data_IF_683553614292
#
_entry.id   IF_683553614292
#
_cell.length_a   1.000
_cell.length_b   1.000
_cell.length_c   1.000
_cell.angle_alpha   90.00
_cell.angle_beta   90.00
_cell.angle_gamma   90.00
#
_symmetry.space_group_name_H-M   'P 1'
#
loop_
_entity.id
_entity.type
_entity.pdbx_description
1 polymer ?
#
# COMPACT_ATOMS: atom_id res chain seq x y z
N UNK A 1 22.61 -19.07 -15.53
CA UNK A 1 22.46 -18.01 -14.62
C UNK A 1 20.80 -17.62 -14.36
N UNK A 2 20.27 -18.33 -13.53
CA UNK A 2 18.56 -18.08 -13.26
C UNK A 2 18.88 -16.21 -12.70
N UNK A 3 18.25 -15.38 -13.29
CA UNK A 3 18.27 -13.96 -12.74
C UNK A 3 17.62 -14.00 -11.44
N UNK A 4 17.77 -13.53 -10.29
CA UNK A 4 17.64 -13.43 -9.16
C UNK A 4 16.28 -12.83 -9.06
N UNK A 5 15.13 -13.45 -9.14
CA UNK A 5 13.59 -13.23 -8.72
C UNK A 5 14.00 -11.86 -7.56
N UNK A 6 13.63 -10.69 -8.16
CA UNK A 6 13.13 -9.18 -6.87
C UNK A 6 11.58 -9.17 -6.72
N UNK A 7 11.34 -9.26 -5.50
CA UNK A 7 10.48 -9.15 -5.05
C UNK A 7 9.82 -7.59 -4.47
N UNK A 8 10.86 -6.66 -4.84
CA UNK A 8 10.30 -4.88 -5.02
C UNK A 8 10.96 -4.42 -5.97
N UNK A 9 9.47 -3.73 -6.23
CA UNK A 9 9.71 -2.78 -7.60
C UNK A 9 9.65 -1.18 -6.65
N UNK A 10 10.97 -0.24 -7.79
CA UNK A 10 10.78 1.27 -7.74
C UNK A 10 9.35 2.06 -7.71
N UNK A 11 8.12 2.96 -6.61
CA UNK A 11 7.22 2.94 -6.68
C UNK A 11 7.19 4.03 -5.83
N UNK A 12 7.16 5.45 -6.29
CA UNK A 12 7.18 7.20 -5.87
C UNK A 12 8.58 7.56 -5.37
N UNK A 13 9.70 7.04 -5.71
CA UNK A 13 11.14 6.77 -5.01
C UNK A 13 10.98 6.09 -3.52
N UNK A 14 10.20 4.87 -3.25
CA UNK A 14 9.86 3.81 -2.29
C UNK A 14 10.00 2.28 -2.87
N UNK A 15 10.41 1.58 -1.95
CA UNK A 15 9.71 0.03 -2.80
C UNK A 15 8.65 -0.69 -2.32
N UNK A 16 7.93 -1.44 -3.31
CA UNK A 16 6.51 -1.66 -3.22
C UNK A 16 6.33 -3.03 -3.78
N UNK A 17 5.35 -4.11 -2.88
CA UNK A 17 4.83 -5.51 -3.60
C UNK A 17 3.97 -5.23 -4.32
N UNK A 18 4.10 -5.83 -5.48
CA UNK A 18 3.07 -6.32 -6.54
C UNK A 18 2.48 -7.59 -6.66
N UNK A 19 1.32 -7.87 -6.34
CA UNK A 19 0.65 -9.09 -6.32
C UNK A 19 -0.34 -9.37 -7.26
N UNK A 20 -0.84 -10.42 -8.15
CA UNK A 20 -1.08 -10.41 -9.05
C UNK A 20 -2.87 -9.84 -8.97
N UNK A 21 -3.59 -9.05 -10.14
CA UNK A 21 -4.65 -8.79 -10.08
C UNK A 21 -5.52 -9.67 -10.19
N UNK A 22 -7.44 -9.47 -9.49
CA UNK A 22 -8.68 -10.04 -10.23
C UNK A 22 -8.84 -10.82 -8.60
N UNK A 23 -9.87 -11.80 -8.92
CA UNK A 23 -10.52 -12.49 -7.71
C UNK A 23 -9.59 -13.91 -8.25
N UNK A 24 -9.57 -14.44 -7.24
CA UNK A 24 -8.91 -15.92 -6.89
C UNK A 24 -9.79 -17.06 -8.10
N UNK A 25 -8.93 -17.89 -8.63
CA UNK A 25 -7.77 -18.21 -8.34
C UNK A 25 -6.46 -17.34 -9.03
N UNK A 26 -7.35 -16.45 -10.38
CA UNK A 26 -6.51 -16.13 -11.18
C UNK A 26 -5.37 -14.75 -10.39
N UNK A 27 -6.35 -13.91 -9.24
CA UNK A 27 -5.39 -12.78 -8.66
C UNK A 27 -5.39 -13.35 -7.46
N UNK A 28 -4.92 -12.07 -6.40
CA UNK A 28 -5.20 -12.46 -4.95
C UNK A 28 -6.19 -11.05 -4.26
N UNK A 29 -7.28 -10.66 -5.24
CA UNK A 29 -8.29 -9.14 -4.85
C UNK A 29 -9.54 -10.14 -4.35
N UNK A 30 -9.26 -10.82 -3.36
CA UNK A 30 -10.33 -11.70 -3.02
C UNK A 30 -11.40 -10.74 -2.33
N UNK A 31 -11.33 -9.89 -1.81
CA UNK A 31 -12.59 -8.58 -1.24
C UNK A 31 -12.71 -7.36 -2.51
N UNK A 32 -12.34 -7.30 -3.24
CA UNK A 32 -12.74 -6.73 -4.18
C UNK A 32 -14.21 -6.74 -4.66
N UNK A 33 -14.43 -5.20 -5.10
CA UNK A 33 -15.93 -5.14 -5.30
C UNK A 33 -16.05 -5.10 -6.53
N UNK A 34 -17.31 -5.32 -7.46
CA UNK A 34 -17.18 -5.55 -9.24
C UNK A 34 -16.82 -4.10 -9.65
N UNK A 35 -17.37 -3.08 -8.82
CA UNK A 35 -16.46 -1.77 -9.07
C UNK A 35 -15.27 -1.67 -9.28
N UNK A 36 -14.46 -2.11 -8.20
CA UNK A 36 -13.04 -1.49 -7.95
C UNK A 36 -12.44 -2.71 -8.85
N UNK A 37 -12.93 -3.92 -9.85
CA UNK A 37 -12.41 -4.40 -10.34
C UNK A 37 -12.69 -4.06 -12.21
N UNK A 38 -13.65 -3.54 -12.40
CA UNK A 38 -13.96 -3.17 -13.63
C UNK A 38 -13.28 -1.59 -13.82
N UNK A 39 -13.42 -0.76 -12.89
CA UNK A 39 -12.13 0.68 -12.37
C UNK A 39 -11.16 0.56 -12.03
N UNK A 40 -10.64 -0.97 -12.17
CA UNK A 40 -8.91 -0.71 -11.60
C UNK A 40 -8.18 -0.30 -12.89
N UNK A 41 -7.52 0.65 -12.35
CA UNK A 41 -6.59 1.80 -13.07
C UNK A 41 -5.46 0.58 -13.79
N UNK A 42 -4.77 -0.19 -12.88
CA UNK A 42 -3.66 -1.13 -13.01
C UNK A 42 -4.14 -2.10 -13.96
N UNK A 43 -5.75 -2.06 -14.28
CA UNK A 43 -6.54 -3.28 -15.39
C UNK A 43 -6.50 -2.34 -16.78
N UNK A 44 -6.67 -1.08 -16.47
CA UNK A 44 -7.31 -0.12 -17.90
C UNK A 44 -6.18 0.53 -18.25
N UNK A 45 -5.59 0.14 -19.36
CA UNK A 45 -4.60 1.01 -20.24
C UNK A 45 -4.88 2.69 -20.05
N UNK A 46 -5.34 3.19 -19.63
CA UNK A 46 -5.92 4.39 -19.55
C UNK A 46 -4.70 5.05 -19.29
N UNK A 47 -3.58 5.29 -18.39
CA UNK A 47 -2.98 6.19 -18.13
C UNK A 47 -1.35 5.92 -18.30
N UNK A 48 -0.65 6.14 -19.41
CA UNK A 48 0.64 5.91 -19.70
C UNK A 48 1.43 6.34 -18.58
N UNK A 49 1.05 7.37 -17.87
CA UNK A 49 2.36 8.28 -16.79
C UNK A 49 2.20 7.68 -15.40
N UNK A 50 1.03 6.91 -15.24
CA UNK A 50 1.42 6.02 -14.05
C UNK A 50 1.62 4.69 -14.33
N UNK A 51 1.85 4.52 -15.39
CA UNK A 51 2.15 2.62 -15.87
C UNK A 51 3.53 2.59 -16.03
N UNK A 52 4.56 3.57 -15.62
CA UNK A 52 6.25 2.91 -15.63
C UNK A 52 6.14 2.28 -14.74
N UNK A 53 5.94 2.58 -12.83
CA UNK A 53 6.15 2.01 -11.94
C UNK A 53 5.21 1.03 -11.75
N UNK A 54 3.88 0.80 -12.42
CA UNK A 54 2.77 0.03 -12.09
C UNK A 54 2.73 -1.26 -13.02
N UNK A 55 3.50 -0.90 -14.38
CA UNK A 55 3.39 -1.97 -15.47
C UNK A 55 4.48 -3.33 -15.11
N UNK A 56 4.17 -4.32 -13.96
CA UNK A 56 4.88 -4.83 -13.49
C UNK A 56 4.25 -5.92 -14.62
N UNK A 57 4.73 -6.44 -15.49
CA UNK A 57 3.97 -7.88 -16.04
C UNK A 57 3.29 -8.92 -15.08
N UNK A 58 1.81 -9.18 -15.53
CA UNK A 58 1.30 -10.10 -14.90
C UNK A 58 1.87 -11.28 -14.42
N UNK A 59 2.56 -11.84 -15.21
CA UNK A 59 3.45 -13.28 -14.97
C UNK A 59 4.62 -12.91 -13.98
N UNK A 60 5.03 -11.67 -14.04
CA UNK A 60 6.17 -11.23 -12.49
C UNK A 60 5.49 -11.21 -11.71
N UNK A 61 4.07 -10.96 -11.23
CA UNK A 61 3.55 -10.75 -10.39
C UNK A 61 2.68 -12.10 -9.44
N UNK A 62 2.63 -12.99 -10.24
CA UNK A 62 2.13 -14.48 -10.13
C UNK A 62 4.03 -14.82 -9.40
N UNK A 63 4.78 -15.02 -10.09
CA UNK A 63 6.48 -15.41 -9.81
C UNK A 63 6.42 -14.32 -8.23
N UNK A 64 6.38 -13.33 -7.57
CA UNK A 64 6.49 -12.70 -6.52
C UNK A 64 6.08 -13.29 -5.66
N UNK A 65 4.33 -13.06 -6.06
CA UNK A 65 3.63 -13.62 -4.77
C UNK A 65 3.87 -15.28 -4.56
N UNK A 66 4.06 -16.05 -5.60
CA UNK A 66 4.41 -17.10 -5.39
C UNK A 66 5.59 -17.56 -4.68
N UNK A 67 6.60 -17.08 -4.58
CA UNK A 67 7.71 -16.82 -4.37
C UNK A 67 8.05 -16.56 -2.28
N UNK A 68 7.17 -15.91 -2.63
CA UNK A 68 6.89 -14.87 -1.30
C UNK A 68 6.26 -15.75 -0.24
N UNK A 69 5.28 -16.90 -0.88
CA UNK A 69 4.23 -17.56 -0.35
C UNK A 69 5.08 -18.78 0.40
N UNK A 70 5.62 -19.34 -0.68
CA UNK A 70 6.49 -20.74 -0.80
C UNK A 70 7.54 -20.70 0.14
N UNK A 71 8.69 -19.34 -0.01
CA UNK A 71 9.67 -19.28 0.80
C UNK A 71 9.85 -19.06 2.77
N UNK A 72 10.91 -19.46 3.14
CA UNK A 72 10.69 -18.99 4.92
C UNK A 72 10.31 -17.96 4.72
N UNK A 73 9.83 -17.60 6.04
CA UNK A 73 9.59 -16.43 6.95
C UNK A 73 10.71 -15.17 6.75
N UNK A 74 11.75 -15.55 7.18
CA UNK A 74 13.81 -15.42 7.24
C UNK A 74 13.89 -15.06 6.07
N UNK A 75 13.84 -16.04 5.23
CA UNK A 75 14.20 -15.42 3.72
C UNK A 75 14.05 -14.15 2.91
N UNK A 76 12.41 -14.54 2.97
CA UNK A 76 11.60 -13.26 2.55
C UNK A 76 11.72 -11.88 3.15
N UNK A 77 12.56 -11.60 4.75
CA UNK A 77 12.47 -10.62 5.01
C UNK A 77 13.97 -10.17 4.92
N UNK A 78 14.76 -11.35 5.11
CA UNK A 78 15.84 -10.80 4.62
C UNK A 78 16.47 -10.18 3.11
N UNK A 79 15.20 -10.88 2.58
CA UNK A 79 15.69 -10.26 1.13
C UNK A 79 15.02 -8.56 0.62
N UNK A 80 13.80 -8.51 0.96
CA UNK A 80 13.31 -7.39 1.58
C UNK A 80 13.81 -6.08 2.13
N UNK A 81 14.58 -6.54 3.26
CA UNK A 81 15.54 -5.15 3.98
C UNK A 81 16.55 -5.17 2.59
N UNK A 82 17.16 -5.91 1.78
CA UNK A 82 18.60 -6.07 1.18
C UNK A 82 18.06 -5.03 -0.61
N UNK A 83 16.80 -5.20 -0.60
CA UNK A 83 15.88 -4.90 -1.78
C UNK A 83 15.75 -3.24 -1.68
N UNK A 84 15.18 -3.64 -0.49
CA UNK A 84 15.06 -1.62 0.43
C UNK A 84 16.34 -1.06 0.00
N UNK A 85 17.28 -1.63 0.86
CA UNK A 85 18.79 -1.06 1.11
C UNK A 85 19.29 -0.17 -0.36
N UNK A 86 19.14 -1.37 -1.46
CA UNK A 86 19.56 -1.32 -3.12
C UNK A 86 18.82 -0.44 -3.58
N UNK A 87 17.41 0.24 -3.14
CA UNK A 87 16.57 1.13 -3.27
C UNK A 87 17.34 2.60 -3.21
N UNK A 88 17.60 2.29 -2.21
CA UNK A 88 17.98 3.48 -1.14
C UNK A 88 16.98 3.84 -0.06
N UNK A 89 15.90 3.03 0.25
CA UNK A 89 14.53 3.89 1.11
C UNK A 89 14.48 3.21 1.97
N UNK A 90 13.86 3.48 3.33
CA UNK A 90 13.49 2.59 4.12
C UNK A 90 11.83 2.30 4.25
N UNK A 91 11.17 2.83 2.99
CA UNK A 91 9.99 2.55 2.96
C UNK A 91 9.57 1.63 2.28
N UNK A 92 8.51 0.51 2.86
CA UNK A 92 8.13 -0.34 2.23
C UNK A 92 6.37 -0.25 1.81
N UNK A 93 6.11 -0.53 0.41
CA UNK A 93 4.47 0.16 0.30
C UNK A 93 4.15 -1.73 -0.10
N UNK A 94 2.92 -2.08 0.60
CA UNK A 94 2.26 -3.63 0.78
C UNK A 94 1.60 -3.29 -0.37
N UNK A 95 1.05 -3.92 -1.58
CA UNK A 95 0.34 -4.10 -2.86
C UNK A 95 0.38 -2.65 -3.45
N UNK A 96 0.96 -2.68 -3.73
CA UNK A 96 0.95 -1.75 -5.30
C UNK A 96 -0.03 -1.72 -6.17
N UNK A 97 -0.12 -3.30 -6.40
CA UNK A 97 -1.71 -3.88 -6.71
C UNK A 97 -1.62 -5.48 -6.07
N UNK A 98 -2.67 -5.86 -6.41
CA UNK A 98 -3.51 -7.09 -5.84
C UNK A 98 -4.11 -7.24 -4.63
N UNK A 99 -3.95 -7.98 -3.49
CA UNK A 99 -4.05 -7.93 -2.07
C UNK A 99 -3.53 -8.98 -1.63
N UNK A 100 -4.22 -9.28 0.30
CA UNK A 100 -3.56 -10.93 0.50
C UNK A 100 -4.92 -11.44 0.32
N UNK A 101 -4.90 -13.03 0.18
CA UNK A 101 -5.80 -13.65 -0.13
C UNK A 101 -5.92 -13.93 1.65
N UNK A 102 -7.24 -14.41 1.91
CA UNK A 102 -7.54 -15.25 3.68
C UNK A 102 -6.61 -16.09 3.90
N UNK A 103 -6.28 -17.16 2.68
CA UNK A 103 -5.38 -18.15 3.21
C UNK A 103 -4.03 -18.11 3.61
N UNK A 104 -3.85 -16.90 2.98
CA UNK A 104 -1.93 -16.30 3.06
C UNK A 104 -1.92 -14.96 4.30
N UNK A 105 -2.94 -15.11 5.05
CA UNK A 105 -2.80 -13.74 6.09
C UNK A 105 -2.09 -14.07 6.67
N UNK A 106 -1.77 -15.07 7.32
CA UNK A 106 -0.97 -15.98 8.86
C UNK A 106 0.84 -15.47 8.43
N UNK A 107 1.25 -15.90 7.09
CA UNK A 107 2.04 -16.06 6.13
C UNK A 107 2.82 -14.45 6.07
N UNK A 108 1.92 -13.65 5.81
CA UNK A 108 1.95 -12.04 5.18
C UNK A 108 2.23 -11.70 7.00
N UNK A 109 1.65 -11.77 7.85
CA UNK A 109 1.55 -10.89 9.04
C UNK A 109 2.83 -11.38 9.68
N UNK A 110 3.22 -12.55 9.66
CA UNK A 110 4.63 -12.84 10.25
C UNK A 110 5.96 -12.17 9.20
N UNK A 111 5.55 -11.82 8.39
CA UNK A 111 6.72 -11.08 7.62
C UNK A 111 6.76 -9.40 8.26
N UNK A 112 5.60 -9.14 8.04
CA UNK A 112 5.14 -7.89 8.32
C UNK A 112 5.54 -7.57 9.61
N UNK A 113 5.65 -8.20 10.56
CA UNK A 113 6.00 -8.33 12.24
C UNK A 113 7.75 -8.46 12.16
N UNK A 114 8.28 -9.46 11.10
CA UNK A 114 9.60 -9.60 11.63
C UNK A 114 10.03 -8.15 11.01
N UNK A 115 9.92 -7.80 9.91
CA UNK A 115 10.26 -6.22 9.53
C UNK A 115 10.10 -5.10 10.60
N UNK A 116 9.13 -5.01 10.98
CA UNK A 116 9.27 -4.05 12.40
C UNK A 116 10.76 -3.73 13.25
N UNK A 117 11.68 -5.33 13.20
CA UNK A 117 12.89 -5.11 13.82
C UNK A 117 13.82 -4.79 12.84
N UNK A 118 13.91 -3.80 11.84
CA UNK A 118 14.72 -3.52 10.51
C UNK A 118 14.37 -1.74 10.38
N UNK A 119 13.61 -1.42 11.63
CA UNK A 119 13.46 0.42 11.31
C UNK A 119 12.50 0.70 9.90
N UNK A 120 11.84 -0.66 9.63
CA UNK A 120 11.29 -0.08 7.76
C UNK A 120 10.27 0.29 8.19
N UNK A 121 9.75 1.31 7.18
CA UNK A 121 8.72 1.88 7.63
C UNK A 121 7.12 1.63 6.39
N UNK A 122 6.80 0.64 6.96
CA UNK A 122 5.54 -0.14 6.23
C UNK A 122 4.44 0.65 5.99
N UNK A 123 4.08 0.53 5.59
CA UNK A 123 2.21 1.27 4.98
C UNK A 123 1.55 0.45 3.44
N UNK A 124 0.45 0.27 3.37
CA UNK A 124 -0.34 0.06 2.83
C UNK A 124 -1.93 -0.09 2.34
N UNK A 125 -2.44 -0.36 1.44
CA UNK A 125 -3.97 -0.21 1.50
C UNK A 125 -4.85 -1.58 1.23
N UNK A 126 -6.01 -2.26 1.84
CA UNK A 126 -6.31 -3.56 1.63
C UNK A 126 -7.58 -3.55 2.11
N UNK A 127 -7.99 -4.33 1.05
CA UNK A 127 -9.42 -4.80 1.22
C UNK A 127 -9.64 -5.78 2.32
N UNK A 128 -8.98 -6.47 2.97
CA UNK A 128 -8.76 -7.57 3.43
C UNK A 128 -9.43 -6.99 5.01
N UNK A 129 -9.97 -7.19 5.53
CA UNK A 129 -10.32 -6.83 7.23
C UNK A 129 -9.48 -7.35 8.12
N UNK A 130 -9.64 -8.92 7.89
CA UNK A 130 -8.88 -10.02 8.73
C UNK A 130 -7.26 -9.06 8.69
N UNK A 131 -6.86 -8.93 7.23
CA UNK A 131 -5.31 -8.47 7.83
C UNK A 131 -5.05 -7.19 7.98
N UNK A 132 -6.24 -5.91 7.70
CA UNK A 132 -6.28 -4.99 8.65
C UNK A 132 -6.10 -4.80 9.88
N UNK A 133 -7.16 -5.72 10.57
CA UNK A 133 -7.26 -6.38 11.89
C UNK A 133 -6.69 -6.24 12.55
N UNK A 134 -5.10 -6.99 12.39
CA UNK A 134 -3.78 -7.33 12.60
C UNK A 134 -2.78 -6.55 12.48
N UNK A 135 -2.84 -5.63 11.66
CA UNK A 135 -1.77 -4.08 11.44
C UNK A 135 -2.08 -2.67 11.36
N UNK A 136 -2.99 -2.59 11.83
CA UNK A 136 -4.10 -1.42 11.54
C UNK A 136 -2.89 -0.05 11.70
N UNK A 137 -2.07 -0.23 11.89
CA UNK A 137 -0.88 0.89 12.18
C UNK A 137 -0.23 0.69 10.56
N UNK A 138 -0.55 -0.23 9.77
CA UNK A 138 0.03 0.07 8.73
C UNK A 138 -0.82 0.01 7.49
N UNK A 139 -1.82 -0.66 7.45
CA UNK A 139 -2.65 -0.53 6.66
C UNK A 139 -3.94 0.40 6.52
N UNK A 140 -4.70 1.18 5.52
CA UNK A 140 -5.39 1.74 5.61
C UNK A 140 -6.45 0.60 5.20
N UNK A 141 -7.53 0.57 5.31
CA UNK A 141 -8.85 -0.25 5.08
C UNK A 141 -9.64 0.68 3.88
N UNK A 142 -9.35 -0.31 2.95
CA UNK A 142 -10.28 0.16 1.64
C UNK A 142 -11.91 0.05 1.85
N UNK A 143 -12.81 0.97 1.95
CA UNK A 143 -14.20 0.50 2.01
C UNK A 143 -14.71 1.30 1.05
N UNK A 144 -16.60 1.14 1.14
CA UNK A 144 -16.80 1.76 -0.51
C UNK A 144 -17.65 3.42 0.28
N UNK A 145 -17.61 3.21 1.35
CA UNK A 145 -18.18 4.27 2.24
C UNK A 145 -18.57 4.11 3.71
N UNK A 146 -18.53 5.36 4.21
CA UNK A 146 -18.28 5.57 5.81
C UNK A 146 -19.36 5.06 6.46
N UNK A 147 -20.49 4.24 6.20
CA UNK A 147 -21.98 4.21 6.80
C UNK A 147 -21.72 2.70 7.40
N UNK A 148 -21.40 2.02 7.44
CA UNK A 148 -20.63 0.74 7.67
C UNK A 148 -19.07 0.19 8.22
N UNK A 149 -18.58 1.41 8.96
CA UNK A 149 -17.47 1.43 9.25
C UNK A 149 -16.88 0.26 10.75
N UNK A 150 -16.11 -0.64 10.37
CA UNK A 150 -15.54 -1.71 11.43
C UNK A 150 -15.80 -0.91 12.98
N UNK A 151 -15.99 -1.63 13.60
CA UNK A 151 -15.02 -1.04 15.30
C UNK A 151 -13.98 -0.46 15.10
N UNK A 152 -13.79 0.72 15.73
CA UNK A 152 -12.86 1.21 16.09
C UNK A 152 -11.78 2.14 17.25
N UNK A 153 -10.88 2.40 16.96
CA UNK A 153 -10.60 2.96 18.25
C UNK A 153 -10.10 4.55 18.25
N UNK A 154 -10.60 4.86 16.80
CA UNK A 154 -10.64 6.34 15.98
C UNK A 154 -9.50 7.00 16.06
N UNK A 155 -8.04 5.66 15.87
CA UNK A 155 -7.04 6.54 15.48
C UNK A 155 -6.87 5.81 13.54
N UNK A 156 -7.55 4.80 13.48
CA UNK A 156 -6.96 3.88 12.16
C UNK A 156 -7.51 4.76 11.22
N UNK A 157 -6.94 4.12 9.90
CA UNK A 157 -7.16 4.92 8.58
C UNK A 157 -8.00 4.03 7.57
N UNK A 158 -8.97 5.05 7.07
CA UNK A 158 -9.83 4.21 5.82
C UNK A 158 -9.78 5.08 4.58
N UNK A 159 -9.81 4.05 3.32
CA UNK A 159 -9.34 4.99 1.95
C UNK A 159 -10.40 3.98 1.30
N UNK A 160 -11.24 5.41 0.65
CA UNK A 160 -12.41 5.61 -0.10
C UNK A 160 -12.44 5.85 -1.67
N UNK A 161 -12.70 4.94 -2.13
CA UNK A 161 -12.45 4.87 -3.85
C UNK A 161 -13.05 5.64 -4.48
N UNK A 162 -12.74 7.11 -5.07
CA UNK A 162 -13.46 7.84 -5.86
C UNK A 162 -13.25 7.54 -7.47
N UNK A 163 -14.01 6.26 -8.06
CA UNK A 163 -14.37 5.74 -9.39
C UNK A 163 -13.72 6.88 -10.66
N UNK A 164 -14.72 8.24 -9.98
CA UNK A 164 -15.06 8.92 -11.07
C UNK A 164 -13.80 10.25 -11.44
N UNK A 165 -12.94 9.74 -10.18
CA UNK A 165 -11.44 10.95 -10.08
C UNK A 165 -10.68 10.27 -10.08
N UNK A 166 -10.87 8.81 -10.67
CA UNK A 166 -9.74 8.44 -10.26
C UNK A 166 -8.47 8.19 -8.96
N UNK A 167 -9.29 8.44 -7.78
CA UNK A 167 -8.38 8.83 -6.67
C UNK A 167 -9.01 7.81 -5.73
N UNK A 168 -8.38 8.32 -4.39
CA UNK A 168 -8.87 7.49 -2.93
C UNK A 168 -8.89 8.83 -2.04
N UNK A 169 -9.88 8.86 -1.40
CA UNK A 169 -10.06 9.71 -0.03
C UNK A 169 -9.72 8.86 0.73
N UNK A 170 -8.73 9.27 1.56
CA UNK A 170 -8.65 8.65 3.23
C UNK A 170 -9.73 9.59 4.16
N UNK A 171 -9.82 8.60 4.82
CA UNK A 171 -10.80 8.67 5.96
C UNK A 171 -10.76 8.55 7.84
N UNK A 172 -10.70 9.51 8.47
CA UNK A 172 -9.98 8.83 10.00
C UNK A 172 -11.68 9.36 11.17
N UNK A 173 -12.37 8.80 11.35
CA UNK A 173 -13.63 8.56 12.36
C UNK A 173 -13.59 9.95 12.98
N UNK A 174 -12.16 10.08 13.63
CA UNK A 174 -12.17 10.86 15.20
C UNK A 174 -11.60 12.32 14.98
N UNK A 175 -11.21 12.63 13.35
CA UNK A 175 -10.21 13.63 12.84
C UNK A 175 -9.87 13.85 11.48
N UNK A 176 -9.65 15.24 10.57
CA UNK A 176 -9.61 15.94 9.85
C UNK A 176 -8.03 15.40 9.33
N UNK A 177 -7.13 14.68 8.67
CA UNK A 177 -6.39 14.61 7.81
C UNK A 177 -5.75 15.44 7.65
N UNK A 178 -4.94 15.78 7.38
CA UNK A 178 -4.07 17.34 6.81
C UNK A 178 -3.35 16.64 5.75
N UNK A 179 -3.96 16.79 4.83
CA UNK A 179 -3.05 16.47 3.86
C UNK A 179 -2.08 17.28 3.30
N UNK A 180 -0.41 17.31 3.12
CA UNK A 180 0.47 17.72 2.46
C UNK A 180 0.55 17.26 1.53
N UNK A 181 0.77 17.93 0.18
CA UNK A 181 1.40 17.92 -1.01
C UNK A 181 2.67 16.99 -1.00
N UNK A 182 3.32 15.62 -0.91
CA UNK A 182 4.49 14.95 -1.63
C UNK A 182 5.15 15.42 -2.45
N UNK A 183 5.67 16.21 -2.65
CA UNK A 183 6.68 15.84 -4.02
C UNK A 183 7.34 14.23 -4.28
N UNK A 184 8.15 14.12 -5.14
CA UNK A 184 9.27 13.23 -5.17
C UNK A 184 10.06 12.80 -4.02
N UNK A 185 10.59 13.81 -2.87
CA UNK A 185 11.02 13.98 -2.06
C UNK A 185 11.33 14.20 -0.28
N UNK A 186 9.94 15.22 -0.72
CA UNK A 186 9.56 16.56 0.24
C UNK A 186 7.74 16.81 0.81
N UNK A 187 7.43 16.55 1.55
CA UNK A 187 6.46 16.99 1.64
C UNK A 187 6.55 18.31 2.21
N UNK A 188 5.73 19.57 1.86
CA UNK A 188 5.13 20.60 2.64
C UNK A 188 4.43 21.10 3.87
N UNK A 189 4.39 21.53 4.89
CA UNK A 189 3.61 21.75 6.00
C UNK A 189 2.35 22.41 5.47
N UNK A 190 1.13 22.06 5.71
CA UNK A 190 -0.18 23.01 5.77
C UNK A 190 -0.26 24.34 6.27
N UNK A 191 0.21 24.38 7.30
CA UNK A 191 0.16 25.68 8.47
C UNK A 191 1.67 26.05 8.24
N UNK A 192 2.83 25.93 7.94
CA UNK A 192 3.53 26.85 7.48
C UNK A 192 4.28 25.75 6.19
N UNK A 193 3.84 26.64 5.19
CA UNK A 193 4.33 25.95 3.84
C UNK A 193 6.02 26.38 3.63
N UNK A 194 6.41 27.46 4.18
CA UNK A 194 7.43 27.72 4.01
C UNK A 194 8.42 26.15 4.80
N UNK A 195 8.07 25.85 5.23
CA UNK A 195 8.59 24.33 5.96
C UNK A 195 8.25 22.98 5.15
N UNK A 196 9.42 22.43 4.40
CA UNK A 196 9.95 21.25 3.94
C UNK A 196 10.47 20.29 4.69
N UNK A 197 10.17 19.32 4.67
CA UNK A 197 10.14 17.94 5.76
C UNK A 197 10.58 16.90 4.30
N UNK A 198 11.62 16.24 4.35
CA UNK A 198 11.68 15.05 3.47
C UNK A 198 10.91 14.07 3.82
N UNK A 199 10.50 13.80 2.60
CA UNK A 199 9.19 12.23 2.68
C UNK A 199 9.65 11.39 3.81
N UNK A 200 9.24 11.27 5.14
CA UNK A 200 9.49 10.26 5.59
C UNK A 200 8.19 9.75 6.60
N UNK A 201 7.85 8.77 6.04
CA UNK A 201 6.29 8.34 6.89
C UNK A 201 6.41 7.87 8.32
N UNK A 202 7.05 7.55 9.22
CA UNK A 202 7.51 8.10 10.31
C UNK A 202 7.18 9.09 10.91
N UNK A 203 7.71 10.16 10.18
CA UNK A 203 7.31 12.06 10.45
C UNK A 203 5.87 11.90 10.01
N UNK A 204 5.06 11.68 8.65
CA UNK A 204 4.10 11.95 8.60
C UNK A 204 3.08 11.09 9.30
N UNK A 205 3.27 9.80 9.92
CA UNK A 205 2.58 9.29 10.79
C UNK A 205 2.35 9.98 12.20
N UNK A 206 3.62 10.19 12.73
CA UNK A 206 3.93 11.37 13.61
C UNK A 206 3.17 12.52 13.96
N UNK A 207 3.32 13.24 12.58
CA UNK A 207 2.55 14.46 12.34
C UNK A 207 1.39 14.62 11.71
N UNK A 208 0.92 12.67 11.67
CA UNK A 208 -0.13 12.82 11.30
C UNK A 208 -0.54 13.41 9.81
N UNK A 209 0.21 13.59 8.85
CA UNK A 209 -0.29 14.02 7.62
C UNK A 209 0.40 12.15 6.76
N UNK A 210 -0.11 12.82 5.46
CA UNK A 210 0.11 11.68 4.77
C UNK A 210 0.39 11.96 3.23
N UNK A 211 0.42 11.00 2.12
CA UNK A 211 0.90 11.33 0.70
C UNK A 211 0.06 10.40 -0.11
N UNK A 212 -1.30 11.15 -0.11
CA UNK A 212 -2.52 11.01 -1.24
C UNK A 212 -2.37 11.83 -2.19
N UNK A 213 -3.17 11.23 -2.94
CA UNK A 213 -3.02 12.10 -4.49
C UNK A 213 -4.32 12.84 -4.40
N UNK A 214 -5.23 12.68 -3.58
CA UNK A 214 -6.02 14.09 -2.76
C UNK A 214 -7.26 13.80 -2.26
N UNK A 215 -7.76 14.94 -0.90
CA UNK A 215 -8.66 14.32 -0.23
C UNK A 215 -10.02 15.45 -0.40
N UNK A 216 -10.88 14.89 -0.76
CA UNK A 216 -12.21 15.94 0.00
C UNK A 216 -12.72 15.63 1.26
N UNK A 217 -13.08 16.77 1.78
CA UNK A 217 -13.84 16.47 3.27
C UNK A 217 -15.54 15.76 2.67
N UNK A 218 -14.97 14.39 3.54
CA UNK A 218 -16.48 13.73 3.61
C UNK A 218 -17.61 14.54 3.69
N UNK A 219 -18.54 15.06 2.77
CA UNK A 219 -19.90 15.28 2.93
C UNK A 219 -20.95 14.78 3.70
#
# INVERSE_FOLDING_TARGET
MSEEIKLLRPFTGTGCVFFPLGLPPKGTCEFATKKCLTECYAIQEKFPHYDIELAIPEEEKHIIYDYIIKCSVKWIVEKMVRELDGLQTPILHWFGSGDCPTKDISKISEIIKTLNNYSITQMGFTRNFELWSRHRDIFALTIENTKNLPETNGGEIFSIPNYRKETTNMYCPVRDLEVTACGSLVCKDKRDKSREHYINCCACKSLRMGCFDRMEKAG
#
